data_IF_821464221546
#
_entry.id   IF_821464221546
#
_cell.length_a   1.000
_cell.length_b   1.000
_cell.length_c   1.000
_cell.angle_alpha   90.00
_cell.angle_beta   90.00
_cell.angle_gamma   90.00
#
_symmetry.space_group_name_H-M   'P 1'
#
loop_
_entity.id
_entity.type
_entity.pdbx_description
1 polymer ?
#
# COMPACT_ATOMS: atom_id res chain seq x y z
N UNK A 1 2.75 -27.24 -6.91
CA UNK A 1 0.81 -27.88 -6.67
C UNK A 1 0.56 -26.52 -7.05
N UNK A 2 0.25 -26.82 -8.42
CA UNK A 2 -0.84 -26.04 -9.32
C UNK A 2 -1.98 -25.07 -8.46
N UNK A 3 -2.30 -23.93 -8.01
CA UNK A 3 -3.09 -22.96 -7.29
C UNK A 3 -4.34 -23.67 -8.29
N UNK A 4 -5.52 -24.68 -7.76
CA UNK A 4 -6.66 -24.91 -8.69
C UNK A 4 -7.79 -23.93 -8.37
N UNK A 5 -7.61 -22.75 -7.00
CA UNK A 5 -8.10 -21.97 -6.68
C UNK A 5 -8.27 -20.09 -7.47
N UNK A 6 -6.93 -19.99 -8.58
CA UNK A 6 -6.42 -18.98 -9.18
C UNK A 6 -7.70 -18.15 -9.68
N UNK A 7 -8.77 -18.33 -10.08
CA UNK A 7 -9.51 -17.32 -11.12
C UNK A 7 -10.42 -17.00 -10.06
N UNK A 8 -10.99 -17.47 -8.83
CA UNK A 8 -11.67 -16.47 -8.20
C UNK A 8 -11.21 -15.62 -7.13
N UNK A 9 -10.07 -15.89 -6.72
CA UNK A 9 -8.95 -14.94 -6.08
C UNK A 9 -8.31 -13.76 -7.00
N UNK A 10 -8.32 -13.58 -8.44
CA UNK A 10 -7.98 -12.76 -9.08
C UNK A 10 -9.55 -12.28 -8.96
N UNK A 11 -10.33 -12.68 -9.42
CA UNK A 11 -11.84 -11.90 -9.66
C UNK A 11 -11.81 -10.82 -8.32
N UNK A 12 -11.39 -11.24 -7.22
CA UNK A 12 -11.37 -10.78 -5.70
C UNK A 12 -10.45 -9.60 -5.64
N UNK A 13 -9.29 -10.01 -5.83
CA UNK A 13 -8.60 -8.51 -5.78
C UNK A 13 -8.44 -7.79 -6.91
N UNK A 14 -9.00 -8.11 -8.04
CA UNK A 14 -9.72 -7.15 -8.96
C UNK A 14 -10.56 -6.40 -8.44
N UNK A 15 -12.07 -7.10 -7.62
CA UNK A 15 -13.07 -6.39 -7.25
C UNK A 15 -12.82 -5.41 -6.10
N UNK A 16 -12.07 -5.35 -5.87
CA UNK A 16 -11.60 -5.34 -4.25
C UNK A 16 -10.41 -3.82 -4.94
N UNK A 17 -9.90 -3.75 -5.57
CA UNK A 17 -9.46 -2.82 -6.51
C UNK A 17 -10.11 -1.86 -7.12
N UNK A 18 -11.16 -2.26 -7.87
CA UNK A 18 -12.29 -1.53 -8.24
C UNK A 18 -13.06 -0.70 -7.10
N UNK A 19 -13.45 -1.61 -6.01
CA UNK A 19 -14.22 -0.88 -4.87
C UNK A 19 -13.33 0.40 -4.23
N UNK A 20 -12.14 -0.06 -3.95
CA UNK A 20 -11.36 1.38 -3.63
C UNK A 20 -11.09 2.12 -3.91
N UNK A 21 -11.21 2.82 -4.84
CA UNK A 21 -11.48 4.33 -4.98
C UNK A 21 -13.04 4.61 -4.65
N UNK A 22 -13.76 3.92 -4.60
CA UNK A 22 -15.22 4.34 -4.97
C UNK A 22 -15.77 4.56 -3.28
N UNK A 23 -15.55 3.81 -2.36
CA UNK A 23 -15.81 3.53 -1.21
C UNK A 23 -14.07 3.34 0.20
N UNK A 24 -13.03 3.06 -0.62
CA UNK A 24 -12.07 2.98 0.51
C UNK A 24 -10.82 3.98 0.46
N UNK A 25 -11.38 5.06 -0.41
CA UNK A 25 -9.99 5.99 -0.46
C UNK A 25 -10.82 7.12 0.72
N UNK A 26 -10.09 7.78 1.58
CA UNK A 26 -10.43 9.20 1.75
C UNK A 26 -11.32 9.84 1.59
N UNK A 27 -11.34 10.55 0.07
CA UNK A 27 -11.88 11.81 -0.84
C UNK A 27 -13.18 10.72 -0.73
N UNK A 28 -13.28 9.13 -0.96
CA UNK A 28 -15.00 8.67 -1.22
C UNK A 28 -15.61 8.79 0.10
N UNK A 29 -15.09 8.56 1.36
CA UNK A 29 -15.14 8.33 2.58
C UNK A 29 -16.20 9.67 2.63
N UNK A 30 -15.31 10.64 2.72
CA UNK A 30 -15.28 12.19 3.04
C UNK A 30 -17.05 12.54 1.82
N UNK A 31 -16.82 12.28 0.86
CA UNK A 31 -18.30 12.06 -0.22
C UNK A 31 -19.10 11.55 0.54
N UNK A 32 -19.32 10.14 0.48
CA UNK A 32 -20.03 9.62 0.98
C UNK A 32 -21.09 10.03 2.47
N UNK A 33 -20.22 9.73 3.31
CA UNK A 33 -20.49 10.73 4.68
C UNK A 33 -21.32 12.02 4.51
N UNK A 34 -20.54 13.07 3.55
CA UNK A 34 -21.29 14.31 3.32
C UNK A 34 -22.78 14.47 2.75
N UNK A 35 -22.80 13.21 1.94
CA UNK A 35 -24.12 12.95 1.33
C UNK A 35 -25.11 11.91 2.25
N UNK A 36 -24.32 11.13 3.16
CA UNK A 36 -25.42 10.35 4.29
C UNK A 36 -25.92 11.30 5.41
N UNK A 37 -24.99 12.23 5.77
CA UNK A 37 -25.38 12.64 7.30
C UNK A 37 -25.01 14.24 7.50
N UNK A 38 -24.65 15.02 6.31
CA UNK A 38 -24.78 16.44 5.91
C UNK A 38 -24.02 17.07 6.89
N UNK A 39 -22.80 15.88 7.35
CA UNK A 39 -21.33 16.44 7.66
C UNK A 39 -20.28 15.61 7.35
N UNK A 40 -19.12 16.51 7.36
CA UNK A 40 -17.82 16.40 6.79
C UNK A 40 -16.93 15.72 7.88
N UNK A 41 -16.26 14.03 8.21
CA UNK A 41 -15.41 13.52 9.33
C UNK A 41 -14.21 14.14 9.27
N UNK A 42 -14.01 14.20 9.98
CA UNK A 42 -12.72 14.20 10.39
C UNK A 42 -11.45 13.68 9.69
N UNK A 43 -10.43 15.24 9.80
CA UNK A 43 -9.42 14.69 8.56
C UNK A 43 -8.48 13.14 8.93
N UNK A 44 -8.76 12.95 10.30
CA UNK A 44 -8.71 12.08 10.73
C UNK A 44 -8.97 10.45 10.65
N UNK A 45 -10.39 10.91 10.87
CA UNK A 45 -11.28 9.41 10.62
C UNK A 45 -11.33 9.19 9.58
N UNK A 46 -11.27 10.19 8.33
CA UNK A 46 -11.10 9.76 6.86
C UNK A 46 -9.85 8.89 6.71
N UNK A 47 -8.51 9.11 7.38
CA UNK A 47 -7.68 8.86 7.28
C UNK A 47 -7.49 7.37 7.79
N UNK A 48 -8.14 7.03 8.94
CA UNK A 48 -8.05 5.83 9.68
C UNK A 48 -9.32 4.78 8.90
N UNK A 49 -10.39 4.95 8.26
CA UNK A 49 -11.11 4.70 7.32
C UNK A 49 -10.20 4.03 6.10
N UNK A 50 -9.35 5.05 5.44
CA UNK A 50 -8.62 4.92 4.47
C UNK A 50 -7.79 3.16 4.63
N UNK A 51 -7.38 3.38 5.72
CA UNK A 51 -6.14 2.42 6.45
C UNK A 51 -6.74 0.72 6.78
N UNK A 52 -7.85 1.42 7.21
CA UNK A 52 -8.58 -0.26 8.13
C UNK A 52 -9.44 -0.31 6.92
N UNK A 53 -9.74 0.05 6.19
CA UNK A 53 -10.37 -0.54 4.81
C UNK A 53 -10.10 -1.17 3.87
N UNK A 54 -8.69 0.05 3.41
CA UNK A 54 -7.28 -1.12 2.51
C UNK A 54 -6.92 -2.32 3.47
N UNK A 55 -6.56 -2.46 4.93
CA UNK A 55 -6.38 -3.48 5.50
C UNK A 55 -7.26 -4.38 5.36
N UNK A 56 -8.87 -4.07 5.79
CA UNK A 56 -9.36 -5.41 5.60
C UNK A 56 -9.86 -5.93 4.34
N UNK A 57 -9.81 -4.86 3.06
CA UNK A 57 -10.41 -5.26 1.86
C UNK A 57 -9.82 -5.96 1.13
N UNK A 58 -8.52 -5.63 1.66
CA UNK A 58 -7.11 -5.78 0.53
C UNK A 58 -6.17 -7.04 1.34
N UNK A 59 -6.26 -7.04 2.35
CA UNK A 59 -6.09 -8.33 3.01
C UNK A 59 -6.81 -9.11 3.78
N UNK A 60 -7.58 -8.78 4.68
CA UNK A 60 -8.25 -9.88 5.52
C UNK A 60 -9.28 -10.47 4.88
N UNK A 61 -9.95 -10.03 4.32
CA UNK A 61 -11.22 -10.42 3.06
C UNK A 61 -10.37 -11.19 2.17
N UNK A 62 -9.97 -11.16 1.12
CA UNK A 62 -8.98 -11.94 0.89
C UNK A 62 -8.32 -13.01 1.19
N UNK A 63 -7.91 -12.53 2.24
CA UNK A 63 -7.11 -13.86 2.51
C UNK A 63 -7.84 -15.31 3.37
N UNK A 64 -9.16 -14.62 4.25
CA UNK A 64 -9.91 -15.61 4.47
C UNK A 64 -10.44 -16.78 3.75
N UNK A 65 -10.70 -15.90 2.28
CA UNK A 65 -10.95 -17.15 1.57
C UNK A 65 -10.08 -17.77 0.49
N UNK A 66 -8.83 -17.87 0.97
CA UNK A 66 -7.91 -18.41 0.37
C UNK A 66 -7.93 -19.83 1.34
N UNK A 67 -8.38 -20.96 0.43
CA UNK A 67 -7.73 -22.06 1.59
C UNK A 67 -6.30 -21.75 2.14
N UNK A 68 -6.62 -22.97 3.78
CA UNK A 68 -5.30 -22.86 4.55
C UNK A 68 -3.88 -23.39 3.43
N UNK A 69 -4.13 -24.65 3.02
CA UNK A 69 -3.13 -25.26 2.35
C UNK A 69 -2.70 -24.42 0.72
N UNK A 70 -3.24 -23.41 0.51
CA UNK A 70 -2.64 -22.12 0.02
C UNK A 70 -2.54 -21.35 0.02
N UNK A 71 -2.34 -20.79 1.53
CA UNK A 71 -2.04 -19.72 2.00
C UNK A 71 -0.54 -19.51 2.42
N UNK A 72 0.34 -20.77 2.06
CA UNK A 72 1.88 -20.64 2.35
C UNK A 72 2.25 -20.34 0.88
N UNK A 73 1.34 -20.21 -0.60
CA UNK A 73 2.16 -19.86 -1.33
C UNK A 73 2.20 -18.46 -1.51
N UNK A 74 1.28 -17.26 -1.06
CA UNK A 74 0.73 -16.42 -0.70
C UNK A 74 2.52 -15.33 -0.14
N UNK A 75 3.59 -16.08 0.07
CA UNK A 75 4.27 -14.78 0.55
C UNK A 75 4.45 -14.56 1.87
N UNK A 76 3.69 -15.05 2.68
CA UNK A 76 3.96 -14.97 3.68
C UNK A 76 5.23 -15.87 4.25
N UNK A 77 6.11 -15.35 4.00
CA UNK A 77 7.50 -16.17 4.68
C UNK A 77 7.85 -15.13 4.79
N UNK A 78 9.33 -15.39 5.92
CA UNK A 78 10.31 -14.68 6.52
C UNK A 78 11.52 -15.08 5.89
N UNK A 79 11.47 -15.51 4.27
CA UNK A 79 12.67 -16.70 4.16
C UNK A 79 13.41 -15.08 3.20
N UNK A 80 14.75 -15.81 2.84
CA UNK A 80 15.73 -14.72 2.55
C UNK A 80 16.26 -13.78 3.32
N UNK A 81 15.91 -13.52 4.78
CA UNK A 81 16.20 -12.26 5.10
C UNK A 81 17.20 -11.51 5.07
N UNK A 82 18.69 -12.12 4.75
CA UNK A 82 19.39 -11.19 4.58
C UNK A 82 19.69 -10.41 3.33
N UNK A 83 18.89 -10.97 1.90
CA UNK A 83 18.74 -10.42 0.58
C UNK A 83 17.44 -9.56 1.09
N UNK A 84 16.63 -10.24 1.52
CA UNK A 84 15.33 -9.29 1.64
C UNK A 84 15.18 -7.45 2.77
N UNK A 85 15.91 -7.84 3.97
CA UNK A 85 16.60 -6.88 4.70
C UNK A 85 17.70 -5.55 3.78
N UNK A 86 18.95 -6.48 2.73
CA UNK A 86 19.44 -5.27 2.95
C UNK A 86 19.06 -4.75 1.37
N UNK A 87 17.73 -5.45 1.01
CA UNK A 87 17.47 -4.75 -0.48
C UNK A 87 16.14 -3.42 0.02
N UNK A 88 15.72 -4.02 1.24
CA UNK A 88 14.22 -3.17 1.83
C UNK A 88 15.22 -1.48 2.49
N UNK A 89 16.49 -1.98 2.75
CA UNK A 89 17.77 -0.75 3.41
C UNK A 89 18.20 0.06 2.56
N UNK A 90 18.50 -0.27 1.30
CA UNK A 90 19.16 0.34 0.26
C UNK A 90 18.14 0.58 -0.63
N UNK A 91 16.90 0.13 -1.02
CA UNK A 91 15.88 1.11 -1.14
C UNK A 91 15.74 2.38 -0.74
N UNK A 92 15.25 1.83 0.63
CA UNK A 92 14.47 2.92 1.51
C UNK A 92 15.97 4.19 2.01
N UNK A 93 16.90 4.05 1.38
CA UNK A 93 18.33 4.72 2.01
C UNK A 93 18.01 6.02 0.32
N UNK A 94 18.20 5.14 -0.62
CA UNK A 94 18.30 5.32 -2.26
C UNK A 94 17.07 6.42 -2.84
N UNK A 95 15.92 5.86 -1.68
CA UNK A 95 14.32 6.47 -2.06
C UNK A 95 14.63 8.00 -1.19
N UNK A 96 15.33 8.04 0.32
CA UNK A 96 14.67 8.93 1.29
C UNK A 96 15.42 10.23 0.81
N UNK A 97 16.15 10.87 -0.13
CA UNK A 97 16.84 11.82 -0.75
C UNK A 97 15.85 12.03 -1.92
N UNK A 98 15.22 11.73 -2.35
CA UNK A 98 14.44 11.40 -3.19
C UNK A 98 12.96 12.05 -2.71
N UNK A 99 12.77 11.48 -1.59
CA UNK A 99 11.25 11.84 -0.53
C UNK A 99 11.59 13.23 -0.27
N UNK A 100 13.37 13.50 0.38
CA UNK A 100 13.05 14.97 0.53
C UNK A 100 12.88 15.75 -0.06
N UNK A 101 13.75 16.07 -1.36
CA UNK A 101 13.21 17.07 -2.31
C UNK A 101 12.05 17.09 -2.77
N UNK A 102 11.55 15.85 -3.37
CA UNK A 102 9.95 15.60 -3.66
C UNK A 102 8.58 16.23 -2.56
N UNK A 103 8.92 16.18 -0.75
CA UNK A 103 8.10 16.36 -0.23
C UNK A 103 7.86 18.19 -0.71
N UNK A 104 8.96 19.28 -1.04
CA UNK A 104 8.54 20.72 -1.50
C UNK A 104 7.45 20.92 -2.65
N UNK A 105 7.11 19.82 -3.47
CA UNK A 105 6.30 19.72 -4.27
C UNK A 105 4.74 20.53 -3.89
N UNK A 106 4.34 21.62 -4.29
CA UNK A 106 3.02 21.72 -3.51
C UNK A 106 1.96 20.67 -3.39
N UNK A 107 1.54 19.66 -4.69
CA UNK A 107 1.13 18.55 -4.72
C UNK A 107 1.21 17.92 -3.56
N UNK A 108 2.13 17.44 -3.79
CA UNK A 108 2.69 16.02 -2.24
C UNK A 108 2.25 16.84 -0.50
N UNK A 109 2.16 18.25 -0.66
CA UNK A 109 2.24 18.98 0.66
C UNK A 109 0.57 19.16 1.10
N UNK A 110 -0.34 19.31 -0.61
CA UNK A 110 -1.75 18.95 -0.48
C UNK A 110 -2.21 18.33 0.11
N UNK A 111 -2.08 17.17 -0.31
CA UNK A 111 -1.97 15.63 0.26
C UNK A 111 -1.30 15.25 1.50
N UNK A 112 -0.33 15.26 1.59
CA UNK A 112 0.59 14.55 2.75
C UNK A 112 0.66 15.94 4.17
N UNK A 113 0.94 15.56 5.58
CA UNK A 113 0.78 14.26 5.71
C UNK A 113 -0.84 13.30 5.81
N UNK A 114 -0.62 12.59 5.17
CA UNK A 114 -2.41 11.58 5.36
C UNK A 114 -3.32 12.69 6.23
N UNK A 115 -2.93 12.22 7.85
CA UNK A 115 -3.46 13.13 8.53
C UNK A 115 -2.92 14.08 9.03
N UNK A 116 -3.22 15.53 8.96
CA UNK A 116 -2.49 16.79 9.47
C UNK A 116 -2.63 17.14 10.84
N UNK A 117 -3.91 16.90 11.18
CA UNK A 117 -4.46 17.09 12.61
C UNK A 117 -3.33 16.09 13.44
N UNK A 118 -3.17 14.98 13.15
CA UNK A 118 -2.40 13.83 13.85
C UNK A 118 -1.05 14.60 14.29
N UNK A 119 -0.21 15.05 13.59
CA UNK A 119 1.41 15.27 13.94
C UNK A 119 1.29 16.46 15.20
N UNK A 120 0.30 16.92 15.49
CA UNK A 120 -0.35 17.96 16.57
C UNK A 120 -0.25 17.79 18.27
N UNK A 121 0.08 16.47 17.99
CA UNK A 121 -0.58 15.49 19.17
C UNK A 121 0.45 14.00 19.29
N UNK A 122 1.39 15.19 20.75
CA UNK A 122 2.31 13.53 20.92
C UNK A 122 1.76 11.99 20.74
N UNK A 123 0.59 12.09 21.70
CA UNK A 123 -0.09 10.62 22.21
C UNK A 123 -0.31 10.47 20.96
N UNK A 124 -0.88 11.15 20.03
CA UNK A 124 -1.47 10.08 18.82
C UNK A 124 -0.57 9.25 18.38
N UNK A 125 0.59 9.73 18.13
CA UNK A 125 2.44 9.03 17.62
C UNK A 125 2.38 7.85 16.73
N UNK A 126 1.78 6.95 18.28
CA UNK A 126 1.91 5.65 17.48
C UNK A 126 1.01 5.11 16.71
N UNK A 127 -0.53 5.16 17.69
CA UNK A 127 -1.92 4.85 16.58
C UNK A 127 -1.87 5.08 15.35
N UNK A 128 -1.43 5.88 14.58
CA UNK A 128 -1.28 6.29 13.23
C UNK A 128 -0.19 5.57 12.32
N UNK A 129 0.80 5.32 13.42
CA UNK A 129 2.00 5.26 12.86
C UNK A 129 1.82 3.33 12.59
N UNK A 130 0.88 2.64 13.84
CA UNK A 130 0.26 1.80 13.73
C UNK A 130 -0.87 1.44 12.64
N UNK A 131 -1.18 2.26 12.26
CA UNK A 131 -2.55 2.34 11.63
C UNK A 131 -2.35 2.52 9.64
N UNK A 132 -1.36 3.05 9.79
CA UNK A 132 -0.55 3.27 8.67
C UNK A 132 0.62 1.96 8.34
N UNK A 133 1.16 1.50 9.40
CA UNK A 133 1.64 -0.05 8.30
C UNK A 133 0.75 -0.46 8.45
N UNK A 134 -0.81 -1.33 9.14
CA UNK A 134 -1.89 -1.71 8.42
C UNK A 134 -2.33 -1.41 7.02
N UNK A 135 -2.95 -0.14 6.88
CA UNK A 135 -2.72 0.00 5.38
C UNK A 135 -1.60 -0.18 4.02
N UNK A 136 -0.64 -0.14 4.78
CA UNK A 136 0.98 -0.95 3.53
C UNK A 136 0.86 -2.50 3.70
N UNK A 137 0.59 -2.95 5.05
CA UNK A 137 0.28 -4.48 4.70
C UNK A 137 -1.05 -4.62 3.73
N UNK A 138 -2.15 -4.30 3.98
CA UNK A 138 -3.02 -4.45 3.31
C UNK A 138 -2.78 -4.23 2.12
N UNK A 139 -1.93 -3.48 1.43
CA UNK A 139 -1.61 -3.20 0.03
C UNK A 139 -0.26 -4.14 -0.47
N UNK A 140 0.11 -4.31 -0.20
CA UNK A 140 1.25 -5.24 -0.32
C UNK A 140 1.04 -6.63 -0.37
N UNK A 141 0.00 -6.72 1.15
CA UNK A 141 -0.65 -8.11 0.84
C UNK A 141 -1.23 -8.78 -0.30
N UNK A 142 -2.11 -7.44 -1.25
CA UNK A 142 -3.11 -7.90 -2.15
C UNK A 142 -2.35 -7.72 -3.87
N UNK A 143 -1.06 -7.12 -3.87
CA UNK A 143 -0.31 -6.92 -4.99
C UNK A 143 0.73 -7.82 -4.73
N UNK A 144 1.77 -7.76 -3.86
CA UNK A 144 2.67 -8.85 -3.90
C UNK A 144 2.24 -10.42 -3.01
N UNK A 145 1.84 -10.42 -2.46
CA UNK A 145 1.14 -11.49 -1.91
C UNK A 145 -0.17 -12.27 -3.30
N UNK A 146 -1.51 -12.17 -2.94
CA UNK A 146 -2.27 -12.72 -3.17
C UNK A 146 -2.14 -12.37 -4.90
N UNK A 147 -2.52 -11.49 -5.67
CA UNK A 147 -1.92 -10.66 -7.00
C UNK A 147 -0.63 -11.79 -7.76
N UNK A 148 0.31 -11.19 -7.03
CA UNK A 148 1.73 -12.29 -7.69
C UNK A 148 1.78 -13.11 -7.73
N UNK A 149 2.06 -13.77 -6.74
CA UNK A 149 1.92 -15.06 -6.45
C UNK A 149 1.23 -15.70 -6.94
N UNK A 150 -0.32 -15.57 -7.54
CA UNK A 150 -1.49 -16.53 -8.18
C UNK A 150 -1.26 -16.26 -9.62
N UNK A 151 -0.63 -15.13 -10.34
CA UNK A 151 -0.30 -15.08 -11.76
C UNK A 151 1.11 -15.43 -11.64
N UNK A 152 2.12 -16.20 -11.14
CA UNK A 152 3.31 -16.60 -11.31
C UNK A 152 3.71 -18.09 -12.33
N UNK A 153 2.02 -18.96 -11.41
CA UNK A 153 2.08 -20.08 -12.09
C UNK A 153 1.65 -20.26 -13.40
N UNK A 154 0.31 -19.48 -13.45
CA UNK A 154 -0.55 -19.37 -15.16
C UNK A 154 0.20 -18.50 -16.33
N UNK A 155 0.65 -17.32 -16.01
CA UNK A 155 1.66 -16.33 -16.95
C UNK A 155 2.98 -15.92 -16.99
N UNK A 156 4.10 -16.84 -15.76
CA UNK A 156 5.18 -16.65 -15.82
C UNK A 156 5.51 -15.21 -14.92
N UNK A 157 6.44 -15.37 -14.06
CA UNK A 157 7.08 -14.11 -13.34
C UNK A 157 7.00 -12.51 -13.89
N UNK A 158 7.90 -12.53 -15.27
CA UNK A 158 7.50 -10.66 -16.24
C UNK A 158 6.14 -10.86 -16.27
N UNK A 159 5.05 -11.48 -16.58
CA UNK A 159 3.40 -11.23 -16.85
C UNK A 159 2.70 -10.63 -15.76
N UNK A 160 3.38 -11.63 -14.68
CA UNK A 160 2.77 -11.51 -13.37
C UNK A 160 3.10 -10.22 -12.70
N UNK A 161 4.42 -9.80 -12.36
CA UNK A 161 5.03 -8.53 -12.25
C UNK A 161 4.33 -7.43 -13.40
N UNK A 162 4.50 -7.58 -14.00
CA UNK A 162 3.16 -6.13 -14.94
C UNK A 162 2.41 -5.87 -14.87
N UNK A 163 1.07 -7.09 -14.22
CA UNK A 163 -0.42 -7.04 -14.07
C UNK A 163 -0.28 -6.32 -12.88
N UNK A 164 0.26 -6.97 -11.73
CA UNK A 164 0.10 -6.42 -10.72
C UNK A 164 0.83 -4.95 -10.63
N UNK A 165 1.82 -4.40 -10.88
CA UNK A 165 1.97 -3.01 -11.53
C UNK A 165 1.43 -2.21 -11.95
N UNK A 166 0.50 -2.70 -12.93
CA UNK A 166 -0.46 -1.82 -13.78
C UNK A 166 -1.39 -1.63 -13.06
N UNK A 167 -2.24 -2.72 -12.28
CA UNK A 167 -3.33 -2.74 -11.02
C UNK A 167 -2.94 -1.14 -10.36
N UNK A 168 -2.06 -1.97 -9.62
CA UNK A 168 -1.67 -0.69 -8.50
C UNK A 168 -1.25 0.56 -8.20
N UNK A 169 -0.92 0.70 -10.16
CA UNK A 169 -0.46 2.00 -10.38
C UNK A 169 -1.62 2.64 -10.77
N UNK A 170 -2.47 2.22 -11.87
CA UNK A 170 -4.02 2.93 -11.63
C UNK A 170 -4.50 3.35 -10.29
N UNK A 171 -4.58 2.49 -9.23
CA UNK A 171 -4.90 3.10 -7.72
C UNK A 171 -4.16 4.28 -7.19
N UNK A 172 -2.89 4.35 -8.01
CA UNK A 172 -2.60 5.65 -7.43
C UNK A 172 -3.16 7.28 -8.73
N UNK A 173 -3.67 6.92 -9.63
CA UNK A 173 -4.25 8.14 -9.96
C UNK A 173 -5.63 8.94 -9.87
N UNK A 174 -4.42 10.18 -9.58
CA UNK A 174 -5.44 11.28 -8.49
C UNK A 174 -4.32 11.25 -7.56
N UNK A 175 -3.33 10.88 -6.84
CA UNK A 175 -2.05 11.44 -6.34
C UNK A 175 -1.24 11.98 -6.80
N UNK A 176 -0.30 12.78 -5.92
CA UNK A 176 0.47 13.75 -6.96
C UNK A 176 1.49 13.26 -7.87
N UNK A 177 1.65 14.28 -8.73
CA UNK A 177 2.28 12.96 -10.33
C UNK A 177 3.62 12.73 -9.79
N UNK A 178 4.59 13.17 -9.05
CA UNK A 178 5.78 12.28 -8.97
C UNK A 178 5.20 11.20 -8.18
N UNK A 179 4.51 10.95 -7.29
CA UNK A 179 4.05 9.40 -6.74
C UNK A 179 3.47 8.76 -7.81
N UNK A 180 2.78 9.22 -8.55
CA UNK A 180 1.96 8.54 -9.83
C UNK A 180 2.99 7.88 -10.50
N UNK A 181 4.10 8.61 -10.91
CA UNK A 181 4.97 8.70 -11.97
C UNK A 181 6.08 7.06 -10.96
N UNK A 182 6.29 7.12 -10.38
CA UNK A 182 7.21 6.84 -9.43
C UNK A 182 6.31 5.35 -8.85
N UNK A 183 4.85 4.97 -8.86
CA UNK A 183 5.17 4.00 -8.48
C UNK A 183 4.54 2.92 -9.62
N UNK A 184 5.22 3.38 -10.95
CA UNK A 184 5.39 2.12 -11.93
C UNK A 184 6.93 1.22 -11.60
N UNK A 185 8.24 2.18 -11.53
CA UNK A 185 9.59 1.39 -11.24
C UNK A 185 9.08 1.12 -9.76
N UNK A 186 9.03 1.20 -8.88
CA UNK A 186 8.34 0.77 -7.34
C UNK A 186 7.60 -0.54 -7.75
N UNK A 187 6.54 -0.11 -8.41
CA UNK A 187 5.49 -1.56 -9.17
C UNK A 187 6.48 -2.89 -9.33
N UNK A 188 7.63 -2.42 -9.70
CA UNK A 188 8.41 -4.09 -10.99
C UNK A 188 8.98 -3.96 -10.05
N UNK A 189 10.30 -3.03 -9.30
CA UNK A 189 11.15 -3.73 -8.26
C UNK A 189 10.32 -4.45 -6.98
N UNK A 190 9.37 -4.13 -6.40
CA UNK A 190 8.62 -4.17 -4.99
C UNK A 190 8.26 -6.20 -5.56
N UNK A 191 7.24 -6.15 -6.97
CA UNK A 191 7.44 -7.49 -7.43
C UNK A 191 8.04 -8.11 -7.49
N UNK A 192 9.52 -7.67 -8.05
CA UNK A 192 10.63 -8.53 -8.28
C UNK A 192 11.23 -8.84 -6.86
N UNK A 193 11.45 -8.06 -5.78
CA UNK A 193 12.12 -8.64 -4.54
C UNK A 193 10.85 -9.71 -3.87
N UNK A 194 9.40 -9.31 -4.07
CA UNK A 194 8.88 -10.64 -3.41
C UNK A 194 8.92 -11.80 -3.72
N UNK A 195 9.02 -12.25 -5.20
CA UNK A 195 9.29 -13.06 -6.00
C UNK A 195 10.94 -13.76 -5.34
N UNK A 196 11.86 -13.02 -5.43
CA UNK A 196 13.44 -13.39 -5.20
C UNK A 196 13.19 -13.77 -3.39
N UNK A 197 12.54 -13.21 -2.78
CA UNK A 197 12.22 -13.23 -1.48
C UNK A 197 11.34 -14.41 -0.65
N UNK A 198 10.72 -14.72 -1.94
CA UNK A 198 9.16 -15.16 -1.65
C UNK A 198 8.58 -14.77 -0.64
N UNK A 199 8.74 -13.40 -0.06
CA UNK A 199 7.64 -12.67 0.81
C UNK A 199 7.05 -11.32 0.35
N UNK A 200 6.14 -11.05 1.09
CA UNK A 200 5.38 -9.73 0.51
C UNK A 200 5.85 -8.48 2.03
N UNK A 201 6.60 -9.05 3.04
CA UNK A 201 6.83 -8.45 3.88
C UNK A 201 8.12 -7.69 3.89
N UNK A 202 8.88 -7.78 2.59
CA UNK A 202 10.54 -6.62 2.66
C UNK A 202 9.48 -5.82 1.55
N UNK A 203 8.35 -5.99 0.51
CA UNK A 203 7.78 -4.96 0.13
C UNK A 203 6.99 -3.78 1.44
N UNK A 204 6.47 -4.60 1.99
CA UNK A 204 5.57 -4.07 3.17
C UNK A 204 6.47 -2.64 3.90
N UNK A 205 7.78 -3.32 4.30
CA UNK A 205 9.06 -2.89 5.02
C UNK A 205 9.15 -1.24 3.75
N UNK A 206 9.76 -1.52 3.01
CA UNK A 206 9.78 -0.60 1.83
C UNK A 206 8.86 0.18 1.57
N UNK A 207 7.46 -0.02 1.26
CA UNK A 207 6.50 1.36 1.14
C UNK A 207 5.89 1.61 2.63
N UNK A 208 6.12 1.14 3.49
CA UNK A 208 5.87 1.54 4.88
C UNK A 208 6.42 3.08 4.86
N UNK A 209 8.08 2.27 5.01
CA UNK A 209 9.09 3.37 5.26
C UNK A 209 9.35 4.94 4.20
N UNK A 210 8.68 4.49 2.95
CA UNK A 210 9.09 5.51 2.20
C UNK A 210 7.33 6.65 2.35
N UNK A 211 6.33 5.98 2.58
CA UNK A 211 5.31 6.67 3.03
C UNK A 211 5.66 7.42 4.07
N UNK A 212 5.78 6.86 5.39
CA UNK A 212 5.83 7.12 6.86
C UNK A 212 6.95 8.35 6.64
N UNK A 213 8.18 8.44 5.79
CA UNK A 213 9.46 9.74 5.54
C UNK A 213 8.71 10.43 4.85
N UNK A 214 7.87 10.41 3.68
CA UNK A 214 6.99 11.30 3.30
C UNK A 214 6.14 12.28 4.21
N UNK A 215 5.05 11.44 4.92
CA UNK A 215 4.32 11.70 5.79
C UNK A 215 5.12 12.95 6.95
N UNK A 216 6.06 12.53 7.44
CA UNK A 216 7.28 13.06 8.52
C UNK A 216 7.89 14.38 7.53
N UNK A 217 8.86 14.25 6.08
CA UNK A 217 8.67 15.68 5.62
C UNK A 217 8.47 16.46 4.78
N UNK A 218 6.91 16.12 4.79
CA UNK A 218 5.82 17.34 4.75
C UNK A 218 5.27 17.50 5.80
N UNK A 219 5.21 16.91 6.58
CA UNK A 219 4.75 17.47 8.17
C UNK A 219 5.94 18.71 8.72
N UNK A 220 6.95 18.50 8.47
CA UNK A 220 8.27 19.52 8.48
C UNK A 220 8.46 20.29 7.74
N UNK A 221 7.57 20.01 6.76
CA UNK A 221 8.10 21.35 5.47
C UNK A 221 6.76 22.74 6.31
N UNK A 222 5.74 21.83 6.61
CA UNK A 222 4.75 22.47 6.99
C UNK A 222 4.46 23.14 8.21
N UNK A 223 5.56 22.72 9.13
CA UNK A 223 5.50 23.32 10.67
C UNK A 223 4.78 22.62 11.80
N UNK A 224 4.13 21.10 11.31
CA UNK A 224 3.20 20.85 11.71
C UNK A 224 3.99 20.18 13.52
N UNK A 225 5.55 20.01 13.56
CA UNK A 225 5.99 20.09 14.60
C UNK A 225 6.31 20.84 16.04
#
# INVERSE_FOLDING_TARGET
>A
MVLKGNTKLLGLACAVSVLYPLAGTKKAFESLYAILADYAPSDFASSLHQFYFTFAFFFLLPFSLVPKEERAGLGLSLRHKKVGIFSAITFVALCTPLIWFGSKDPQMLSEYPLSKGYFQNPLMALPYVFSLFLYYVGWEALFRGILLFSLVAPLGEASAIMIQTCISCILHIGKPSAEYVASIPFGVLMGVLAIRTRSFFYPVLCHFSIGLLNDIFCAFRLGLF
#
